data_IF_127147859629
#
_entry.id   IF_127147859629
#
_cell.length_a   1.000
_cell.length_b   1.000
_cell.length_c   1.000
_cell.angle_alpha   90.00
_cell.angle_beta   90.00
_cell.angle_gamma   90.00
#
_symmetry.space_group_name_H-M   'P 1'
#
loop_
_entity.id
_entity.type
_entity.pdbx_description
1 polymer ?
#
# COMPACT_ATOMS: atom_id res chain seq x y z
N UNK A 1 2.10 21.53 -12.24
CA UNK A 1 3.19 20.16 -11.23
C UNK A 1 2.39 19.26 -10.20
N UNK A 2 2.22 17.88 -10.59
CA UNK A 2 1.83 17.04 -10.11
C UNK A 2 2.95 16.18 -8.87
N UNK A 3 2.92 17.12 -8.34
CA UNK A 3 3.93 16.85 -6.62
C UNK A 3 2.79 15.51 -6.23
N UNK A 4 1.92 15.24 -6.41
CA UNK A 4 0.92 14.49 -5.48
C UNK A 4 1.62 12.99 -5.62
N UNK A 5 2.41 12.09 -5.02
CA UNK A 5 2.06 10.75 -4.62
C UNK A 5 0.96 10.24 -4.72
N UNK A 6 0.31 9.05 -5.87
CA UNK A 6 -1.02 8.64 -6.02
C UNK A 6 -1.37 7.71 -4.78
N UNK A 7 -2.27 7.95 -4.05
CA UNK A 7 -2.36 6.37 -3.00
C UNK A 7 -3.22 5.30 -3.95
N UNK A 8 -2.75 4.22 -3.43
CA UNK A 8 -2.97 2.94 -4.20
C UNK A 8 -3.96 2.66 -3.62
N UNK A 9 -4.70 2.99 -3.26
CA UNK A 9 -6.10 2.62 -2.69
C UNK A 9 -7.18 3.31 -3.75
N UNK A 10 -7.53 1.51 -3.54
CA UNK A 10 -8.80 1.22 -4.93
C UNK A 10 -10.12 1.27 -4.10
N UNK A 11 -10.37 1.95 -2.90
CA UNK A 11 -11.37 2.09 -2.23
C UNK A 11 -12.42 0.70 -2.05
N UNK A 12 -11.45 -0.23 -1.42
CA UNK A 12 -11.64 -1.47 -1.06
C UNK A 12 -10.94 -1.38 0.30
N UNK A 13 -11.47 -1.54 1.41
CA UNK A 13 -11.11 -1.74 2.82
C UNK A 13 -11.45 -3.25 2.92
N UNK A 14 -10.40 -4.05 3.00
CA UNK A 14 -10.57 -5.34 3.57
C UNK A 14 -9.77 -6.12 3.48
N UNK A 15 -9.12 -6.06 5.46
CA UNK A 15 -7.90 -7.12 5.79
C UNK A 15 -7.69 -8.48 5.26
N UNK A 16 -6.85 -8.96 5.05
CA UNK A 16 -6.56 -10.46 5.05
C UNK A 16 -6.15 -10.84 6.25
N UNK A 17 -5.78 -12.35 6.54
CA UNK A 17 -5.24 -12.42 7.90
C UNK A 17 -3.94 -12.01 8.54
N UNK A 18 -3.00 -11.49 7.75
CA UNK A 18 -1.71 -10.84 7.62
C UNK A 18 -1.78 -9.36 8.07
N UNK A 19 -3.12 -9.00 8.14
CA UNK A 19 -3.58 -6.92 8.26
C UNK A 19 -2.80 -6.01 7.56
N UNK A 20 -2.81 -6.84 6.02
CA UNK A 20 -2.90 -6.51 4.36
C UNK A 20 -4.10 -6.42 3.86
N UNK A 21 -4.34 -5.17 3.31
CA UNK A 21 -5.81 -4.52 2.79
C UNK A 21 -5.35 -5.82 1.27
N UNK A 22 -6.22 -6.60 1.02
CA UNK A 22 -6.64 -7.33 -0.33
C UNK A 22 -6.68 -6.56 -1.49
N UNK A 23 -6.95 -5.44 -1.31
CA UNK A 23 -7.27 -4.70 -2.69
C UNK A 23 -6.23 -3.52 -2.95
N UNK A 24 -5.80 -3.17 -1.80
CA UNK A 24 -4.16 -2.10 -2.32
C UNK A 24 -2.49 -2.96 -1.41
N UNK A 25 -2.87 -4.07 -0.90
CA UNK A 25 -2.06 -4.57 -0.08
C UNK A 25 -1.15 -3.60 1.17
N UNK A 26 -1.77 -2.61 1.51
CA UNK A 26 -1.20 -1.93 2.81
C UNK A 26 -2.09 -2.45 3.61
N UNK A 27 -0.75 -2.61 4.48
CA UNK A 27 -0.92 -2.87 6.29
C UNK A 27 -1.53 -1.40 6.49
N UNK A 28 -2.76 -2.13 8.07
CA UNK A 28 -3.40 -0.89 8.84
C UNK A 28 -1.97 0.50 9.64
N UNK A 29 -0.84 0.13 9.32
CA UNK A 29 0.17 0.79 10.16
C UNK A 29 0.38 2.13 8.99
N UNK A 30 0.25 1.52 7.78
CA UNK A 30 0.64 1.84 6.83
C UNK A 30 -0.46 3.09 6.01
N UNK A 31 -2.05 2.67 6.00
CA UNK A 31 -3.00 3.00 5.99
C UNK A 31 -3.47 4.75 6.82
N UNK A 32 -2.82 4.07 8.17
CA UNK A 32 -2.94 5.29 9.18
C UNK A 32 -1.74 6.11 9.31
N UNK A 33 -0.51 6.10 8.79
CA UNK A 33 0.36 6.79 8.57
C UNK A 33 0.56 7.38 7.03
N UNK A 34 -0.68 7.06 6.13
CA UNK A 34 -0.30 7.63 4.21
C UNK A 34 -0.37 9.24 4.55
N UNK A 35 -1.68 9.48 5.23
CA UNK A 35 -1.86 10.87 5.43
C UNK A 35 -0.84 11.87 6.00
N UNK A 36 0.08 11.66 6.91
CA UNK A 36 0.85 12.30 7.46
C UNK A 36 2.37 12.10 6.91
N UNK A 37 2.49 10.91 6.13
CA UNK A 37 3.42 10.52 4.90
C UNK A 37 3.94 11.59 4.18
N UNK A 38 5.47 11.59 3.59
CA UNK A 38 5.87 12.67 3.50
C UNK A 38 6.21 11.99 1.80
N UNK A 39 6.83 12.22 0.62
CA UNK A 39 6.63 11.92 -0.98
C UNK A 39 7.66 10.49 -0.72
N UNK A 40 8.86 10.35 0.15
CA UNK A 40 9.79 9.15 0.50
C UNK A 40 9.56 8.55 0.64
N UNK A 41 8.44 8.96 2.25
CA UNK A 41 7.73 7.46 2.94
C UNK A 41 6.52 7.08 1.99
N UNK A 42 5.67 7.93 1.30
CA UNK A 42 4.87 7.30 0.21
C UNK A 42 5.68 6.47 -0.58
N UNK A 43 6.02 6.52 -1.59
CA UNK A 43 7.43 6.18 -2.35
C UNK A 43 7.96 4.36 -1.46
N UNK A 44 8.50 4.59 -0.57
CA UNK A 44 9.02 3.32 -0.04
C UNK A 44 7.96 2.42 0.17
N UNK A 45 6.46 2.99 0.89
CA UNK A 45 5.30 2.40 0.73
C UNK A 45 4.70 1.57 -0.39
N UNK A 46 4.98 1.88 -1.26
CA UNK A 46 4.22 1.90 -3.04
C UNK A 46 5.40 0.69 -3.19
N UNK A 47 6.60 0.60 -2.75
CA UNK A 47 7.85 -0.31 -3.52
C UNK A 47 7.21 -1.81 -2.25
N UNK A 48 7.16 -1.22 -1.39
CA UNK A 48 6.99 -2.49 -0.39
C UNK A 48 5.50 -3.34 -0.56
N UNK A 49 4.41 -2.66 -1.09
CA UNK A 49 3.05 -2.87 -1.91
C UNK A 49 3.65 -4.18 -3.10
N UNK A 50 4.80 -3.21 -4.12
CA UNK A 50 4.89 -3.39 -5.43
C UNK A 50 5.65 -5.18 -4.81
N UNK A 51 6.56 -5.19 -4.27
CA UNK A 51 7.53 -6.37 -3.37
C UNK A 51 5.85 -7.82 -3.23
N UNK A 52 5.31 -7.18 -2.00
CA UNK A 52 4.60 -8.07 -1.42
C UNK A 52 3.37 -8.17 -2.82
N UNK A 53 2.96 -7.36 -3.93
CA UNK A 53 2.02 -7.93 -5.19
C UNK A 53 2.67 -9.06 -5.93
N UNK A 54 4.43 -9.18 -5.99
CA UNK A 54 5.02 -10.07 -6.74
C UNK A 54 5.00 -11.15 -6.04
N UNK A 55 5.56 -11.13 -4.56
CA UNK A 55 5.02 -12.68 -3.41
C UNK A 55 3.76 -13.67 -4.06
N UNK A 56 2.55 -12.62 -3.77
CA UNK A 56 1.23 -12.80 -4.14
C UNK A 56 0.74 -13.63 -5.49
N UNK A 57 1.43 -12.92 -6.09
CA UNK A 57 1.32 -13.44 -7.95
C UNK A 57 1.93 -14.43 -8.16
N UNK A 58 3.19 -15.15 -7.56
CA UNK A 58 4.11 -16.15 -7.31
C UNK A 58 3.62 -17.17 -7.00
N UNK A 59 2.28 -16.90 -5.73
CA UNK A 59 2.45 -17.94 -5.27
C UNK A 59 0.84 -18.70 -5.77
N UNK A 60 0.07 -18.26 -6.84
CA UNK A 60 -0.55 -18.99 -7.74
C UNK A 60 -0.38 -19.55 -8.98
#
# INVERSE_FOLDING_TARGET
MITNVASPCIRICTLNKDDLCIGCLRTLDEISRWSSANSEQRLHILESIAERRREESDSS
#
